data_IF_400148247953
#
_entry.id   IF_400148247953
#
_cell.length_a   1.000
_cell.length_b   1.000
_cell.length_c   1.000
_cell.angle_alpha   90.00
_cell.angle_beta   90.00
_cell.angle_gamma   90.00
#
_symmetry.space_group_name_H-M   'P 1'
#
loop_
_entity.id
_entity.type
_entity.pdbx_description
1 polymer ?
#
# COMPACT_ATOMS: atom_id res chain seq x y z
N UNK A 1 0.44 5.40 21.39
CA UNK A 1 -0.01 5.53 19.96
C UNK A 1 -0.25 6.99 19.79
N UNK A 2 0.24 7.42 18.77
CA UNK A 2 -0.25 8.86 17.94
C UNK A 2 -0.58 8.31 16.70
N UNK A 3 -1.75 9.61 16.35
CA UNK A 3 -2.30 9.03 15.26
C UNK A 3 -2.12 10.21 14.47
N UNK A 4 -1.50 10.25 13.03
CA UNK A 4 -1.25 11.63 12.21
C UNK A 4 -1.84 11.44 11.37
N UNK A 5 -2.12 12.48 10.36
CA UNK A 5 -3.39 12.81 9.41
C UNK A 5 -3.03 11.85 8.28
N UNK A 6 -2.10 12.18 8.07
CA UNK A 6 -1.24 11.37 6.62
C UNK A 6 0.22 10.55 6.69
N UNK A 7 0.55 10.45 5.39
CA UNK A 7 1.73 9.34 5.60
C UNK A 7 2.85 10.60 5.39
N UNK A 8 2.61 11.65 5.54
CA UNK A 8 4.00 12.57 5.02
C UNK A 8 4.04 13.64 6.75
N UNK A 9 3.05 13.57 7.25
CA UNK A 9 2.68 13.68 8.69
C UNK A 9 3.85 12.90 10.07
N UNK A 10 3.46 11.69 9.45
CA UNK A 10 4.05 10.17 9.96
C UNK A 10 5.51 10.20 9.68
N UNK A 11 6.34 10.47 8.16
CA UNK A 11 7.54 10.23 7.95
C UNK A 11 7.99 11.50 8.32
N UNK A 12 7.80 12.96 8.76
CA UNK A 12 8.34 13.74 9.42
C UNK A 12 8.52 14.02 11.25
N UNK A 13 7.76 12.94 11.53
CA UNK A 13 7.53 12.52 12.68
C UNK A 13 8.94 11.65 13.30
N UNK A 14 9.08 11.16 12.33
CA UNK A 14 10.57 9.93 12.26
C UNK A 14 11.36 10.65 12.47
N UNK A 15 11.80 11.57 11.28
CA UNK A 15 12.82 12.51 10.80
C UNK A 15 13.00 13.15 11.84
N UNK A 16 12.16 14.05 12.23
CA UNK A 16 12.10 14.89 13.82
C UNK A 16 12.47 14.17 14.80
N UNK A 17 12.50 12.99 15.20
CA UNK A 17 12.82 12.21 16.31
C UNK A 17 11.75 12.51 17.26
N UNK A 18 10.28 12.58 17.04
CA UNK A 18 9.34 13.02 17.95
C UNK A 18 8.64 11.87 18.20
N UNK A 19 9.07 10.33 17.28
CA UNK A 19 8.05 8.98 17.39
C UNK A 19 9.38 8.08 17.18
N UNK A 20 9.24 6.98 17.68
CA UNK A 20 10.78 6.26 17.52
C UNK A 20 10.28 5.47 16.56
N UNK A 21 9.51 4.91 16.17
CA UNK A 21 8.86 3.86 15.41
C UNK A 21 7.53 4.39 14.55
N UNK A 22 7.15 3.79 13.15
CA UNK A 22 6.29 4.37 12.75
C UNK A 22 5.37 2.54 12.53
N UNK A 23 4.18 2.58 12.07
CA UNK A 23 3.40 1.32 12.07
C UNK A 23 1.99 2.21 10.59
N UNK A 24 2.12 1.51 9.55
CA UNK A 24 1.75 1.29 8.38
C UNK A 24 1.51 0.67 6.73
N UNK A 25 0.93 1.21 5.80
CA UNK A 25 1.60 0.66 4.56
C UNK A 25 2.74 0.12 4.35
N UNK A 26 3.04 -0.70 4.09
CA UNK A 26 4.42 -1.54 3.69
C UNK A 26 4.93 -1.04 2.26
N UNK A 27 4.13 -0.90 1.71
CA UNK A 27 4.19 -0.47 0.21
C UNK A 27 4.14 1.05 0.33
N UNK A 28 3.58 1.75 0.99
CA UNK A 28 3.63 3.39 1.44
C UNK A 28 5.15 3.78 2.28
N UNK A 29 5.56 2.62 3.07
CA UNK A 29 6.99 2.41 3.32
C UNK A 29 8.03 2.40 2.42
N UNK A 30 7.73 1.44 1.30
CA UNK A 30 8.98 1.20 0.83
C UNK A 30 9.71 1.96 -0.43
N UNK A 31 8.05 2.95 -0.75
CA UNK A 31 8.92 4.32 -1.35
C UNK A 31 9.31 5.14 -0.80
N UNK A 32 8.90 5.50 0.32
CA UNK A 32 9.34 6.75 1.38
C UNK A 32 11.28 5.83 1.86
N UNK A 33 11.47 4.87 2.16
CA UNK A 33 12.46 4.20 2.25
C UNK A 33 13.71 4.25 1.42
N UNK A 34 13.09 4.38 -0.36
CA UNK A 34 13.73 4.46 -1.15
C UNK A 34 14.09 6.08 -1.69
N UNK A 35 13.42 6.71 -0.86
CA UNK A 35 13.76 8.53 -1.28
C UNK A 35 15.40 8.58 -0.34
N UNK A 36 15.70 9.81 -0.43
CA UNK A 36 16.64 10.52 0.06
C UNK A 36 16.26 10.87 1.70
N UNK A 37 14.98 10.81 2.16
CA UNK A 37 14.55 11.48 3.28
C UNK A 37 14.47 9.95 3.84
N UNK A 38 14.40 8.93 3.53
CA UNK A 38 14.07 7.55 4.23
C UNK A 38 15.58 6.78 4.06
N UNK A 39 16.69 7.38 3.94
CA UNK A 39 17.66 6.42 3.64
C UNK A 39 18.36 6.45 4.84
N UNK A 40 17.89 6.96 6.47
CA UNK A 40 18.73 6.98 7.36
C UNK A 40 17.82 5.45 8.27
N UNK A 41 16.28 5.10 7.56
CA UNK A 41 15.23 4.49 8.03
C UNK A 41 15.00 3.02 7.63
N UNK A 42 14.96 2.31 8.09
CA UNK A 42 14.62 0.66 8.31
C UNK A 42 13.03 0.11 8.58
N UNK A 43 13.04 -1.29 7.68
CA UNK A 43 12.24 -1.80 8.48
C UNK A 43 12.43 -2.81 9.63
N UNK A 44 11.71 -2.55 10.67
CA UNK A 44 12.30 -2.74 12.26
C UNK A 44 10.73 -3.92 11.96
N UNK A 45 11.80 -5.23 12.67
CA UNK A 45 10.85 -6.66 12.50
C UNK A 45 10.26 -7.25 11.68
N UNK A 46 9.05 -8.44 12.07
CA UNK A 46 8.63 -8.57 10.53
C UNK A 46 7.37 -8.12 10.12
N UNK A 47 6.48 -8.24 9.08
CA UNK A 47 5.37 -7.59 8.88
C UNK A 47 4.55 -8.17 9.27
N UNK A 48 3.45 -7.41 9.84
CA UNK A 48 2.06 -7.30 10.05
C UNK A 48 1.03 -7.37 9.09
N UNK A 49 0.89 -8.86 9.09
CA UNK A 49 -0.55 -9.57 7.37
C UNK A 49 -1.72 -9.38 8.15
N UNK A 50 -2.92 -8.64 7.66
CA UNK A 50 -4.04 -8.64 7.39
C UNK A 50 -4.21 -9.81 6.38
N UNK A 51 -5.20 -10.08 6.64
CA UNK A 51 -5.99 -11.27 5.61
C UNK A 51 -7.00 -10.86 5.05
N UNK A 52 -6.37 -9.53 4.62
CA UNK A 52 -7.42 -8.58 3.96
C UNK A 52 -6.40 -8.02 2.86
N UNK A 53 -6.75 -7.99 1.42
CA UNK A 53 -6.36 -7.22 0.44
C UNK A 53 -6.86 -6.22 0.55
N UNK A 54 -6.26 -5.59 -1.10
CA UNK A 54 -6.18 -3.96 -1.45
C UNK A 54 -7.89 -3.92 -2.06
N UNK A 55 -8.87 -3.73 -2.06
CA UNK A 55 -10.01 -3.33 -2.61
C UNK A 55 -10.43 -2.19 -3.28
N UNK A 56 -11.38 -2.09 -4.15
CA UNK A 56 -12.34 -0.56 -4.46
C UNK A 56 -13.87 -0.93 -3.77
N UNK A 57 -13.51 0.01 -2.93
CA UNK A 57 -15.38 0.24 -1.77
C UNK A 57 -16.25 0.54 -3.18
N UNK A 58 -17.31 -0.24 -2.73
CA UNK A 58 -18.48 -0.18 -2.83
C UNK A 58 -19.78 0.58 -1.96
N UNK A 59 -20.59 0.64 -2.64
CA UNK A 59 -21.72 0.83 -1.06
C UNK A 59 -22.81 -0.29 -1.50
N UNK A 60 -22.81 -1.24 -0.59
CA UNK A 60 -23.18 -2.45 -0.18
C UNK A 60 -24.43 -2.91 -1.31
N UNK A 61 -25.37 -2.43 -1.37
CA UNK A 61 -26.59 -2.26 -2.29
C UNK A 61 -26.65 -1.99 -3.56
N UNK A 62 -25.18 -1.78 -4.05
CA UNK A 62 -24.86 -1.37 -5.28
C UNK A 62 -24.24 -2.67 -6.20
N UNK A 63 -24.59 -3.74 -6.13
CA UNK A 63 -24.33 -4.97 -6.76
C UNK A 63 -23.79 -4.71 -8.14
N UNK A 64 -24.53 -4.02 -8.58
CA UNK A 64 -24.01 -3.64 -10.50
C UNK A 64 -22.88 -3.22 -10.85
N UNK A 65 -22.57 -2.44 -9.60
CA UNK A 65 -21.15 -1.68 -9.76
C UNK A 65 -20.09 -2.65 -9.23
N UNK A 66 -20.70 -3.48 -8.23
CA UNK A 66 -19.45 -4.77 -8.06
C UNK A 66 -18.91 -5.42 -9.13
N UNK A 67 -20.42 -5.92 -9.39
CA UNK A 67 -20.37 -6.81 -10.75
C UNK A 67 -19.26 -6.09 -11.85
N UNK A 68 -19.60 -4.97 -12.32
CA UNK A 68 -18.86 -4.40 -13.34
C UNK A 68 -17.65 -3.96 -12.91
N UNK A 69 -16.63 -3.90 -11.93
CA UNK A 69 -15.88 -3.83 -11.78
C UNK A 69 -14.83 -5.26 -11.31
N UNK A 70 -15.37 -5.97 -10.80
CA UNK A 70 -15.21 -7.20 -10.85
C UNK A 70 -14.80 -8.24 -12.32
N UNK A 71 -15.92 -8.25 -12.97
CA UNK A 71 -15.43 -9.13 -14.25
C UNK A 71 -14.29 -8.27 -14.78
N UNK A 72 -13.92 -7.56 -15.23
CA UNK A 72 -12.91 -6.70 -15.96
C UNK A 72 -11.62 -7.01 -15.34
N UNK A 73 -11.59 -6.87 -13.93
CA UNK A 73 -10.99 -7.12 -12.87
C UNK A 73 -9.59 -8.76 -12.67
N UNK A 74 -10.87 -9.55 -12.89
CA UNK A 74 -10.72 -11.04 -13.44
C UNK A 74 -10.55 -11.44 -14.71
N UNK A 75 -10.46 -10.43 -15.77
CA UNK A 75 -9.92 -10.35 -16.89
C UNK A 75 -8.66 -10.13 -16.98
N UNK A 76 -8.32 -8.95 -16.50
CA UNK A 76 -6.65 -8.30 -16.58
C UNK A 76 -5.82 -9.56 -15.72
N UNK A 77 -6.34 -9.99 -14.69
CA UNK A 77 -5.40 -10.87 -13.98
C UNK A 77 -5.09 -12.03 -14.62
N UNK A 78 -6.21 -12.68 -15.41
CA UNK A 78 -6.54 -13.85 -15.85
C UNK A 78 -5.26 -13.67 -17.66
N UNK A 79 -5.54 -12.71 -17.72
CA UNK A 79 -4.87 -12.18 -18.92
C UNK A 79 -3.48 -11.52 -19.21
N UNK A 80 -2.80 -11.44 -18.02
CA UNK A 80 -1.55 -10.57 -17.66
C UNK A 80 -1.08 -9.40 -17.81
N UNK A 81 -2.49 -8.48 -18.61
CA UNK A 81 -2.36 -6.97 -18.21
C UNK A 81 -2.07 -6.62 -17.46
N UNK A 82 -2.75 -7.24 -15.91
CA UNK A 82 -2.74 -6.80 -14.24
C UNK A 82 -0.36 -7.11 -13.85
N UNK A 83 0.01 -7.80 -14.90
CA UNK A 83 1.50 -7.95 -14.01
C UNK A 83 2.35 -6.72 -15.19
N UNK A 84 1.96 -6.59 -16.95
CA UNK A 84 2.49 -5.69 -17.37
C UNK A 84 1.76 -4.09 -16.44
N UNK A 85 1.22 -3.95 -15.95
CA UNK A 85 0.88 -2.97 -15.05
C UNK A 85 1.75 -2.67 -13.61
N UNK A 86 2.05 -3.96 -13.08
CA UNK A 86 2.44 -4.15 -11.93
C UNK A 86 4.06 -3.87 -11.95
N UNK A 87 4.84 -4.65 -13.09
CA UNK A 87 6.22 -4.27 -13.38
C UNK A 87 6.32 -2.74 -13.71
N UNK A 88 5.56 -1.83 -13.89
CA UNK A 88 5.73 -0.13 -14.23
C UNK A 88 5.97 0.08 -12.96
N UNK A 89 5.26 -0.32 -11.53
CA UNK A 89 5.22 0.37 -10.12
C UNK A 89 6.14 -0.08 -9.08
N UNK A 90 6.54 -1.81 -9.27
CA UNK A 90 7.19 -2.13 -8.51
C UNK A 90 7.91 -3.61 -9.08
N UNK A 91 9.04 -4.13 -8.57
CA UNK A 91 9.87 -5.05 -8.92
C UNK A 91 9.56 -6.44 -8.47
N UNK A 92 8.31 -6.57 -7.67
CA UNK A 92 7.62 -7.94 -7.40
C UNK A 92 6.24 -7.54 -7.49
N UNK A 93 5.52 -8.95 -7.55
CA UNK A 93 4.30 -9.12 -7.25
C UNK A 93 3.67 -8.65 -6.25
N UNK A 94 2.56 -7.55 -6.60
CA UNK A 94 1.97 -7.32 -5.13
C UNK A 94 0.96 -8.05 -4.81
N UNK A 95 0.12 -9.35 -5.65
CA UNK A 95 -0.71 -9.78 -5.88
C UNK A 95 0.24 -11.21 -4.99
#
# INVERSE_FOLDING_TARGET
MRLYDDQSALDRALIDGRVDAAFGDALGFWKWLKSPQGSDFAYAGGTYRLDEGIGIAVRQEDETLLRRLNSPLRAILAGGTYEEINVRYFPFSIY
#
